data_IF_493092926309
#
_entry.id   IF_493092926309
#
_cell.length_a   1.000
_cell.length_b   1.000
_cell.length_c   1.000
_cell.angle_alpha   90.00
_cell.angle_beta   90.00
_cell.angle_gamma   90.00
#
_symmetry.space_group_name_H-M   'P 1'
#
loop_
_entity.id
_entity.type
_entity.pdbx_description
1 polymer ?
#
# COMPACT_ATOMS: atom_id res chain seq x y z
N UNK A 1 -15.90 -8.40 1.60
CA UNK A 1 -15.12 -8.36 2.60
C UNK A 1 -15.80 -9.06 3.69
N UNK A 2 -17.39 -8.51 3.71
CA UNK A 2 -18.12 -8.63 4.85
C UNK A 2 -17.67 -10.27 5.49
N UNK A 3 -17.72 -11.09 4.19
CA UNK A 3 -18.33 -12.10 4.64
C UNK A 3 -17.19 -13.29 5.44
N UNK A 4 -15.67 -12.62 4.97
CA UNK A 4 -14.84 -13.17 5.59
C UNK A 4 -14.55 -13.21 7.42
N UNK A 5 -14.65 -11.49 8.01
CA UNK A 5 -14.79 -11.20 9.19
C UNK A 5 -16.14 -12.12 10.00
N UNK A 6 -17.30 -12.20 9.42
CA UNK A 6 -18.24 -12.78 9.52
C UNK A 6 -18.11 -14.81 10.31
N UNK A 7 -17.35 -15.16 9.14
CA UNK A 7 -16.59 -16.40 9.12
C UNK A 7 -16.07 -16.93 10.09
N UNK A 8 -14.95 -15.82 10.27
CA UNK A 8 -13.84 -16.13 11.67
C UNK A 8 -14.95 -15.67 12.87
N UNK A 9 -16.08 -14.69 13.43
CA UNK A 9 -16.61 -14.99 14.25
C UNK A 9 -18.22 -14.04 13.84
N UNK A 10 -18.83 -14.77 13.95
CA UNK A 10 -20.37 -14.47 13.96
C UNK A 10 -20.96 -13.43 14.82
N UNK A 11 -20.45 -13.28 16.06
CA UNK A 11 -21.01 -12.12 16.59
C UNK A 11 -19.87 -10.81 16.45
N UNK A 12 -19.48 -10.98 15.91
CA UNK A 12 -18.04 -9.79 16.12
C UNK A 12 -18.38 -8.66 15.20
N UNK A 13 -18.32 -7.42 16.15
CA UNK A 13 -18.96 -6.07 16.01
C UNK A 13 -17.81 -5.46 14.90
N UNK A 14 -17.91 -5.67 13.71
CA UNK A 14 -17.23 -5.49 12.12
C UNK A 14 -16.84 -4.08 12.77
N UNK A 15 -17.66 -3.03 12.65
CA UNK A 15 -17.35 -1.89 12.86
C UNK A 15 -16.66 -1.41 14.02
N UNK A 16 -16.43 -2.04 15.66
CA UNK A 16 -15.53 -1.88 16.53
C UNK A 16 -13.89 -2.63 15.75
N UNK A 17 -14.04 -3.60 15.09
CA UNK A 17 -13.42 -4.27 14.63
C UNK A 17 -12.21 -3.93 13.41
N UNK A 18 -12.97 -3.06 12.56
CA UNK A 18 -12.48 -1.60 11.94
C UNK A 18 -11.99 -0.98 12.42
N UNK A 19 -12.48 -0.04 13.10
CA UNK A 19 -11.63 0.78 14.23
C UNK A 19 -10.56 0.35 14.99
N UNK A 20 -10.23 -0.73 15.50
CA UNK A 20 -8.90 -1.17 16.27
C UNK A 20 -8.15 -1.51 15.30
N UNK A 21 -7.74 -2.36 13.78
CA UNK A 21 -6.92 -2.22 13.33
C UNK A 21 -6.57 -1.24 12.36
N UNK A 22 -7.80 0.30 11.72
CA UNK A 22 -7.33 1.01 11.57
C UNK A 22 -6.17 1.85 12.45
N UNK A 23 -6.93 2.12 13.79
CA UNK A 23 -5.91 2.67 14.83
C UNK A 23 -4.74 1.91 14.73
N UNK A 24 -4.14 0.93 14.64
CA UNK A 24 -2.87 0.20 14.91
C UNK A 24 -2.55 0.20 13.83
N UNK A 25 -2.64 0.08 12.59
CA UNK A 25 -2.32 0.67 11.26
C UNK A 25 -1.53 1.75 11.21
N UNK A 26 -2.58 3.23 11.48
CA UNK A 26 -2.25 4.22 11.61
C UNK A 26 -0.99 4.36 12.99
N UNK A 27 -1.19 3.73 13.79
CA UNK A 27 0.09 4.01 15.01
C UNK A 27 1.60 3.58 14.38
N UNK A 28 0.82 2.46 13.59
CA UNK A 28 2.67 1.86 13.02
C UNK A 28 2.47 2.91 12.17
N UNK A 29 2.17 3.42 10.92
CA UNK A 29 2.14 3.85 10.14
C UNK A 29 2.88 5.61 10.54
N UNK A 30 2.75 6.30 11.79
CA UNK A 30 3.61 7.51 12.34
C UNK A 30 4.78 6.86 13.10
N UNK A 31 4.45 5.68 13.95
CA UNK A 31 6.03 5.43 14.42
C UNK A 31 6.89 5.27 13.60
N UNK A 32 7.24 4.98 11.96
CA UNK A 32 7.91 4.71 11.26
C UNK A 32 8.93 6.22 11.13
N UNK A 33 10.03 6.76 10.77
CA UNK A 33 10.72 7.83 10.05
C UNK A 33 9.79 7.88 8.82
N UNK A 34 9.21 9.20 8.36
CA UNK A 34 8.68 9.56 7.34
C UNK A 34 9.50 8.77 5.75
N UNK A 35 10.62 8.50 6.07
CA UNK A 35 11.77 8.52 5.16
C UNK A 35 12.17 7.56 4.83
N UNK A 36 11.81 6.36 5.97
CA UNK A 36 12.18 4.89 5.81
C UNK A 36 11.15 4.46 5.19
N UNK A 37 10.23 4.56 5.26
CA UNK A 37 8.27 3.87 5.21
C UNK A 37 8.75 3.07 3.41
N UNK A 38 9.10 1.79 3.20
CA UNK A 38 9.41 0.83 2.07
C UNK A 38 8.11 0.82 1.36
N UNK A 39 8.33 0.92 0.05
CA UNK A 39 7.08 0.93 -0.97
C UNK A 39 6.09 -0.20 -0.64
N UNK A 40 6.36 -1.14 -0.51
CA UNK A 40 6.20 -2.63 -0.14
C UNK A 40 4.80 -2.48 1.08
N UNK A 41 5.56 -1.83 2.18
CA UNK A 41 4.38 -1.37 3.28
C UNK A 41 3.75 -0.42 3.57
N UNK A 42 3.73 0.68 2.26
CA UNK A 42 3.05 1.21 2.01
C UNK A 42 1.77 1.24 1.13
N UNK A 43 1.99 0.31 -0.08
CA UNK A 43 1.52 -0.43 -1.02
C UNK A 43 0.32 -1.88 0.19
N UNK A 44 1.02 -2.45 1.16
CA UNK A 44 0.66 -3.20 1.65
C UNK A 44 -0.85 -2.41 2.83
N UNK A 45 -0.09 -1.19 3.39
CA UNK A 45 -1.09 -0.55 4.08
C UNK A 45 -2.30 0.29 3.39
N UNK A 46 -2.09 0.39 2.25
CA UNK A 46 -3.43 0.86 0.85
C UNK A 46 -4.13 -0.62 0.90
N UNK A 47 -4.18 -1.84 0.66
CA UNK A 47 -4.62 -2.48 0.57
C UNK A 47 -5.38 -3.19 1.77
N UNK A 48 -5.20 -2.92 2.57
CA UNK A 48 -5.43 -3.09 4.22
C UNK A 48 -6.58 -1.78 4.04
N UNK A 49 -6.33 -0.58 4.08
CA UNK A 49 -7.13 0.29 4.03
C UNK A 49 -8.48 -0.26 2.63
N UNK A 50 -8.30 -0.66 1.48
CA UNK A 50 -9.50 -1.08 0.56
C UNK A 50 -10.23 -2.25 1.74
N UNK A 51 -9.42 -3.46 2.58
CA UNK A 51 -10.09 -4.52 2.67
C UNK A 51 -10.84 -4.00 4.27
N UNK A 52 -10.75 -2.85 4.68
CA UNK A 52 -11.32 -2.38 5.75
C UNK A 52 -12.34 -1.58 5.15
N UNK A 53 -12.82 -1.27 3.78
CA UNK A 53 -13.81 -0.79 3.51
C UNK A 53 -13.69 1.05 3.77
N UNK A 54 -12.70 1.51 4.09
CA UNK A 54 -12.19 2.80 5.23
C UNK A 54 -12.14 4.17 3.88
N UNK A 55 -12.46 3.65 2.42
CA UNK A 55 -12.08 4.16 1.63
C UNK A 55 -12.46 6.20 1.43
N UNK A 56 -13.63 6.43 2.13
CA UNK A 56 -14.08 7.56 1.73
C UNK A 56 -14.21 8.22 3.36
N UNK A 57 -13.71 7.82 4.33
CA UNK A 57 -13.34 8.41 5.77
C UNK A 57 -11.59 8.37 5.48
N UNK A 58 -10.52 7.55 4.97
CA UNK A 58 -8.87 7.98 4.46
C UNK A 58 -8.43 8.37 3.59
N UNK A 59 -9.36 9.10 2.87
CA UNK A 59 -9.15 9.60 1.71
C UNK A 59 -7.91 10.55 1.74
N UNK A 60 -7.40 11.19 2.40
CA UNK A 60 -6.14 11.66 2.88
C UNK A 60 -4.64 10.76 3.01
N UNK A 61 -5.03 10.24 3.61
CA UNK A 61 -4.11 9.30 4.01
C UNK A 61 -3.47 8.01 2.45
N UNK A 62 -5.02 7.71 2.16
CA UNK A 62 -4.93 7.47 0.48
C UNK A 62 -4.53 7.69 -0.09
N UNK A 63 -4.57 8.68 -0.95
CA UNK A 63 -3.95 10.08 -1.84
C UNK A 63 -2.18 9.58 -1.07
N UNK A 64 -2.09 10.29 -0.17
CA UNK A 64 -0.26 10.00 0.47
C UNK A 64 0.25 9.32 -0.04
N UNK A 65 -0.36 8.03 0.50
CA UNK A 65 0.00 6.18 0.04
C UNK A 65 0.27 6.34 -1.54
N UNK A 66 -0.74 6.43 -2.09
CA UNK A 66 -0.75 6.33 -3.29
C UNK A 66 0.35 7.37 -3.78
N UNK A 67 0.50 8.21 -3.90
CA UNK A 67 1.32 9.14 -4.36
C UNK A 67 2.61 9.04 -4.15
N UNK A 68 2.89 8.60 -3.02
CA UNK A 68 4.03 7.92 -2.87
C UNK A 68 5.01 6.77 -3.50
N UNK A 69 3.93 5.08 -3.66
CA UNK A 69 4.01 4.57 -4.36
C UNK A 69 3.87 4.86 -5.74
N UNK A 70 3.44 5.78 -6.19
CA UNK A 70 3.74 6.01 -7.75
C UNK A 70 4.49 6.40 -7.99
N UNK A 71 5.11 7.43 -7.36
CA UNK A 71 6.05 8.87 -7.30
C UNK A 71 7.32 7.59 -6.96
N UNK A 72 7.40 6.53 -6.37
CA UNK A 72 8.66 6.23 -5.99
C UNK A 72 8.85 4.87 -6.80
N UNK A 73 8.03 4.16 -7.75
CA UNK A 73 8.08 2.93 -8.37
C UNK A 73 8.50 3.42 -9.66
N UNK A 74 8.76 4.57 -9.44
CA UNK A 74 10.24 5.44 -11.17
C UNK A 74 11.18 4.26 -11.33
N UNK A 75 11.54 3.57 -10.83
CA UNK A 75 12.79 2.68 -10.43
C UNK A 75 13.11 1.49 -11.75
N UNK A 76 11.25 1.26 -12.47
CA UNK A 76 10.93 0.49 -13.25
C UNK A 76 10.49 1.04 -14.40
N UNK A 77 11.40 2.49 -14.87
CA UNK A 77 11.03 3.02 -15.83
C UNK A 77 12.49 2.50 -16.62
N UNK A 78 12.47 1.97 -17.74
CA UNK A 78 13.80 1.43 -18.38
C UNK A 78 14.78 2.54 -18.79
N UNK A 79 14.38 4.16 -18.70
CA UNK A 79 15.68 5.21 -18.32
C UNK A 79 16.54 5.51 -17.51
N UNK A 80 15.93 5.15 -16.08
CA UNK A 80 16.62 5.24 -14.76
C UNK A 80 17.08 3.65 -14.82
N UNK A 81 18.39 3.79 -15.26
CA UNK A 81 19.06 2.66 -15.05
C UNK A 81 20.24 2.90 -14.15
N UNK A 82 20.75 3.80 -14.22
CA UNK A 82 21.70 4.34 -13.22
C UNK A 82 21.72 4.51 -11.68
N UNK A 83 20.54 3.42 -10.84
CA UNK A 83 20.29 3.66 -9.99
C UNK A 83 21.01 2.59 -8.73
N UNK A 84 21.80 3.06 -7.56
CA UNK A 84 22.18 1.90 -6.49
C UNK A 84 21.11 0.38 -6.36
N UNK A 85 20.37 -0.13 -7.79
CA UNK A 85 19.53 -0.98 -7.41
C UNK A 85 19.39 -1.31 -8.99
N UNK A 86 20.22 -2.13 -9.97
CA UNK A 86 19.85 -2.23 -11.16
C UNK A 86 19.80 -4.13 -11.17
N UNK A 87 18.25 -4.28 -11.71
CA UNK A 87 18.31 -5.26 -11.78
C UNK A 87 18.80 -6.30 -12.83
N UNK A 88 19.81 -5.51 -13.82
CA UNK A 88 20.27 -6.35 -14.58
C UNK A 88 21.37 -6.98 -14.52
N UNK A 89 21.85 -6.23 -13.47
CA UNK A 89 23.15 -6.53 -12.51
C UNK A 89 22.95 -7.30 -11.82
N UNK A 90 22.00 -7.49 -10.58
CA UNK A 90 22.07 -8.25 -9.17
C UNK A 90 20.67 -8.75 -9.43
N UNK A 91 20.80 -10.29 -9.65
CA UNK A 91 19.43 -11.15 -9.39
C UNK A 91 19.22 -11.50 -8.48
N UNK A 92 19.40 -11.16 -6.91
CA UNK A 92 18.54 -10.69 -5.93
C UNK A 92 18.12 -9.43 -5.57
N UNK A 93 18.62 -8.26 -5.91
CA UNK A 93 18.32 -6.84 -6.25
C UNK A 93 17.20 -6.92 -7.24
N UNK A 94 16.86 -7.22 -7.80
CA UNK A 94 16.08 -8.18 -9.13
C UNK A 94 14.71 -8.46 -8.54
N UNK A 95 14.67 -9.58 -7.58
CA UNK A 95 13.89 -10.35 -7.19
C UNK A 95 12.98 -9.38 -6.12
N UNK A 96 13.78 -8.75 -5.41
CA UNK A 96 13.32 -7.83 -4.45
C UNK A 96 12.58 -6.77 -5.38
N UNK A 97 13.05 -5.88 -6.04
CA UNK A 97 12.57 -5.33 -6.77
C UNK A 97 10.72 -5.69 -7.12
N UNK A 98 11.11 -6.89 -7.97
CA UNK A 98 9.41 -7.55 -8.31
C UNK A 98 8.76 -7.36 -7.62
N UNK A 99 9.21 -8.15 -6.45
CA UNK A 99 8.21 -8.05 -5.06
C UNK A 99 7.31 -6.71 -4.94
N UNK A 100 8.78 -5.94 -4.92
CA UNK A 100 7.75 -4.46 -4.44
C UNK A 100 6.70 -3.91 -5.73
N UNK A 101 7.29 -4.22 -7.41
CA UNK A 101 6.36 -3.24 -8.48
C UNK A 101 4.76 -4.67 -7.87
N UNK A 102 4.81 -5.81 -7.67
CA UNK A 102 3.66 -6.94 -7.32
C UNK A 102 2.83 -5.69 -6.70
N UNK A 103 3.38 -5.93 -5.34
CA UNK A 103 2.76 -4.85 -4.26
C UNK A 103 2.35 -3.48 -4.65
N UNK A 104 3.08 -3.01 -5.49
CA UNK A 104 2.56 -1.48 -5.75
C UNK A 104 1.88 -1.78 -6.96
N UNK A 105 1.14 -2.70 -8.07
CA UNK A 105 0.57 -2.49 -8.97
C UNK A 105 -0.62 -3.41 -8.10
N UNK A 106 -0.73 -4.23 -7.56
CA UNK A 106 -2.13 -4.82 -7.08
C UNK A 106 -2.27 -3.48 -5.95
N UNK A 107 -1.83 -2.76 -5.26
CA UNK A 107 -2.50 -1.67 -4.37
C UNK A 107 -3.16 -0.50 -5.48
N UNK A 108 -2.66 -0.25 -6.68
CA UNK A 108 -2.99 0.84 -7.70
C UNK A 108 -3.93 0.38 -8.23
N UNK A 109 -3.80 -1.31 -8.40
CA UNK A 109 -5.44 -1.72 -8.85
C UNK A 109 -6.94 -1.50 -8.32
N UNK A 110 -6.63 -1.79 -6.90
CA UNK A 110 -8.02 -1.33 -6.09
C UNK A 110 -8.03 0.29 -6.37
N UNK A 111 -7.16 0.67 -6.56
CA UNK A 111 -7.28 2.14 -6.65
C UNK A 111 -7.94 3.18 -7.82
N UNK A 112 -7.92 2.10 -8.48
CA UNK A 112 -8.00 2.58 -10.53
C UNK A 112 -9.00 3.23 -11.13
N UNK A 113 -10.04 3.39 -10.14
CA UNK A 113 -11.31 4.38 -10.48
C UNK A 113 -11.97 5.49 -9.54
N UNK A 114 -10.05 5.37 -8.38
CA UNK A 114 -10.27 6.94 -7.84
C UNK A 114 -9.50 7.52 -8.95
N UNK A 115 -10.23 8.82 -9.70
CA UNK A 115 -9.81 9.70 -10.08
C UNK A 115 -8.36 10.22 -9.90
N UNK A 116 -7.23 9.60 -10.36
CA UNK A 116 -5.71 9.67 -10.42
C UNK A 116 -5.73 11.54 -10.17
N UNK A 117 -6.12 12.02 -11.45
CA UNK A 117 -5.92 13.25 -12.06
C UNK A 117 -6.12 14.58 -11.24
N UNK A 118 -6.52 14.26 -9.96
CA UNK A 118 -6.18 15.11 -8.57
C UNK A 118 -4.86 14.44 -7.69
N UNK A 119 -4.22 13.81 -7.54
CA UNK A 119 -3.07 13.73 -6.91
C UNK A 119 -1.96 14.23 -7.21
#
# INVERSE_FOLDING_TARGET
>A
NTDFIKLLDKIADLPEFKKIYLSELKNTLNSQPSSNRLITESAKALLLLDFLEVKSQESILISHLLKRVIGTTKFFNLESLNIDFNWRNDKLAYKVELKMLFWALLACSQYSTLNLLNL
#
